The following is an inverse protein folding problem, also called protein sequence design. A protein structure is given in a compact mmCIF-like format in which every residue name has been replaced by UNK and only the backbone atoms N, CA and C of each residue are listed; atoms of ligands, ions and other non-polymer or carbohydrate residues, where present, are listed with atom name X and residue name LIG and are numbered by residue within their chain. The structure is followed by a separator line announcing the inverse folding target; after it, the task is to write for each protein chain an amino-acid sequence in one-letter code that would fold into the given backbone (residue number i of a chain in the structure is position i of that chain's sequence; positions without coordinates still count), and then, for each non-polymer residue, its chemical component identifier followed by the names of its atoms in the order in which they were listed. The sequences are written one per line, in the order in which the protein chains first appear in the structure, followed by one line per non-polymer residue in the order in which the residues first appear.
data_IF_175544147034
#
_entry.id   IF_175544147034
#
_cell.length_a   1.000
_cell.length_b   1.000
_cell.length_c   1.000
_cell.angle_alpha   90.00
_cell.angle_beta   90.00
_cell.angle_gamma   90.00
#
_symmetry.space_group_name_H-M   'P 1'
#
loop_
_entity.id
_entity.type
_entity.pdbx_description
1 polymer ?
#
# COMPACT_ATOMS: atom_id res chain seq x y z
N UNK A 1 -5.90 -9.49 0.55
CA UNK A 1 -6.98 -9.29 0.73
C UNK A 1 -7.11 -9.04 2.02
N UNK A 2 -6.88 -10.28 3.00
CA UNK A 2 -7.03 -9.95 4.34
C UNK A 2 -6.15 -9.26 5.07
N UNK A 3 -4.80 -8.77 4.90
CA UNK A 3 -4.27 -8.74 5.63
C UNK A 3 -4.12 -6.90 5.43
N UNK A 4 -4.58 -6.38 4.22
CA UNK A 4 -4.89 -4.88 4.58
C UNK A 4 -6.11 -4.50 4.41
N UNK A 5 -7.04 -6.22 4.55
CA UNK A 5 -8.07 -4.71 5.43
C UNK A 5 -7.76 -5.01 7.13
N UNK A 6 -6.95 -6.24 7.19
CA UNK A 6 -6.73 -6.40 8.83
C UNK A 6 -5.81 -5.04 9.56
N UNK A 7 -4.87 -4.42 8.67
CA UNK A 7 -4.31 -3.35 9.15
C UNK A 7 -4.74 -2.16 8.88
N UNK A 8 -6.43 -2.12 8.18
CA UNK A 8 -6.94 -0.87 8.09
C UNK A 8 -7.91 -0.74 9.77
N UNK A 9 -8.58 -2.47 10.10
CA UNK A 9 -9.01 -1.96 11.48
C UNK A 9 -8.13 -2.01 12.53
N UNK A 10 -7.09 -2.70 12.41
CA UNK A 10 -5.64 -2.39 13.04
C UNK A 10 -5.66 -0.64 13.28
N UNK A 11 -5.42 -0.24 12.03
CA UNK A 11 -5.24 1.67 12.29
C UNK A 11 -5.78 2.10 13.03
N UNK A 12 -7.08 1.83 12.63
CA UNK A 12 -8.76 2.59 13.29
C UNK A 12 -9.15 2.17 14.91
N UNK A 13 -8.04 1.06 15.34
CA UNK A 13 -8.02 1.12 16.66
C UNK A 13 -7.78 1.88 17.82
N UNK A 14 -8.44 1.97 18.78
CA UNK A 14 -7.79 2.71 19.64
C UNK A 14 -6.24 2.79 20.26
N UNK A 15 -5.99 1.72 20.11
CA UNK A 15 -4.78 1.49 20.79
C UNK A 15 -3.21 1.93 20.07
N UNK A 16 -3.44 1.72 18.33
CA UNK A 16 -3.13 2.26 17.41
C UNK A 16 -3.09 3.61 17.44
N UNK A 17 -4.25 4.59 17.80
CA UNK A 17 -4.21 5.76 17.92
C UNK A 17 -3.66 6.39 18.62
N UNK A 18 -3.67 5.82 19.91
CA UNK A 18 -2.54 6.19 20.82
C UNK A 18 -1.26 5.81 20.59
N UNK A 19 -0.93 4.99 19.65
CA UNK A 19 0.44 4.53 19.73
C UNK A 19 1.07 5.58 18.72
N UNK A 20 0.25 6.23 17.81
CA UNK A 20 0.33 7.41 16.85
C UNK A 20 0.48 8.88 17.59
N UNK A 21 0.03 8.53 18.82
CA UNK A 21 0.66 9.83 20.05
C UNK A 21 1.41 10.05 20.86
N UNK A 22 1.78 8.72 21.17
CA UNK A 22 3.04 8.30 22.00
C UNK A 22 3.80 7.28 22.30
N UNK A 23 4.27 7.06 20.87
CA UNK A 23 5.01 5.91 20.44
C UNK A 23 6.25 5.16 21.15
N UNK A 24 7.18 6.48 21.46
CA UNK A 24 8.34 6.01 21.89
C UNK A 24 7.76 5.09 23.63
N UNK A 25 6.94 5.40 24.32
CA UNK A 25 6.23 4.76 25.28
C UNK A 25 6.15 3.72 25.07
N UNK A 26 4.87 3.28 23.79
CA UNK A 26 4.19 2.17 23.40
C UNK A 26 5.11 1.38 23.08
N UNK A 27 6.26 1.54 22.51
CA UNK A 27 6.64 0.64 21.65
C UNK A 27 7.29 -0.76 22.85
N UNK A 28 7.47 0.04 24.11
CA UNK A 28 7.72 -1.33 24.82
C UNK A 28 6.49 -2.12 25.14
N UNK A 29 5.71 -1.35 25.12
CA UNK A 29 4.21 -2.90 25.52
C UNK A 29 3.88 -3.65 24.17
N UNK A 30 3.64 -4.86 24.82
CA UNK A 30 2.91 -5.44 23.73
C UNK A 30 1.61 -5.14 22.79
N UNK A 31 1.24 -5.25 21.77
CA UNK A 31 0.07 -4.18 20.79
C UNK A 31 -0.44 -4.76 19.84
N UNK A 32 -1.69 -4.23 19.47
CA UNK A 32 -1.77 -3.94 17.93
C UNK A 32 -1.35 -3.14 16.98
N UNK A 33 -0.27 -2.88 17.39
CA UNK A 33 0.75 -2.11 16.59
C UNK A 33 2.12 -2.89 16.00
N UNK A 34 2.33 -3.98 16.98
CA UNK A 34 3.45 -5.16 16.38
C UNK A 34 2.57 -5.83 15.21
N UNK A 35 1.20 -6.40 15.16
CA UNK A 35 0.69 -6.89 14.68
C UNK A 35 0.69 -6.12 13.20
N UNK A 36 0.05 -4.81 13.35
CA UNK A 36 0.29 -4.24 12.04
C UNK A 36 1.50 -3.35 11.33
N UNK A 37 2.78 -3.83 12.43
CA UNK A 37 4.05 -3.71 11.33
C UNK A 37 4.50 -5.30 11.23
N UNK A 38 4.06 -5.87 11.69
CA UNK A 38 4.19 -7.42 10.83
C UNK A 38 3.82 -7.60 9.63
N UNK A 39 2.59 -7.03 9.39
CA UNK A 39 2.03 -7.20 8.01
C UNK A 39 2.07 -6.12 7.50
N UNK A 40 2.86 -5.15 7.72
CA UNK A 40 3.46 -4.04 6.36
C UNK A 40 4.67 -4.45 6.24
N UNK A 41 5.68 -5.22 7.13
CA UNK A 41 6.92 -5.35 6.89
C UNK A 41 6.39 -6.90 5.41
N UNK A 42 5.31 -7.61 5.99
CA UNK A 42 5.59 -8.77 4.98
C UNK A 42 4.60 -8.30 3.42
N UNK A 43 3.86 -7.16 3.65
CA UNK A 43 4.00 -6.53 2.09
C UNK A 43 4.64 -5.67 1.63
N UNK A 44 5.68 -5.25 2.17
CA UNK A 44 7.22 -4.97 1.91
C UNK A 44 8.00 -5.92 0.98
N UNK A 45 7.87 -6.53 1.82
CA UNK A 45 8.71 -7.59 1.31
C UNK A 45 8.15 -7.97 -0.29
N UNK A 46 6.97 -8.53 -0.09
CA UNK A 46 5.84 -8.97 -1.24
C UNK A 46 6.56 -8.18 -2.64
N UNK A 47 6.57 -6.86 -2.29
CA UNK A 47 6.80 -5.75 -3.35
C UNK A 47 7.98 -5.63 -3.60
N UNK A 48 9.16 -6.22 -2.70
CA UNK A 48 10.38 -6.00 -3.11
C UNK A 48 10.65 -7.29 -3.51
N UNK A 49 10.11 -8.56 -3.29
CA UNK A 49 10.52 -9.73 -4.23
C UNK A 49 9.84 -9.63 -5.38
N UNK A 50 8.49 -8.70 -5.68
CA UNK A 50 8.23 -8.76 -6.86
C UNK A 50 9.20 -7.80 -8.13
N UNK A 51 9.94 -6.82 -7.66
CA UNK A 51 10.31 -5.74 -8.65
C UNK A 51 11.83 -6.03 -8.41
N UNK A 52 12.19 -7.21 -7.70
CA UNK A 52 12.99 -8.07 -7.63
C UNK A 52 13.30 -9.04 -8.79
N UNK A 53 12.03 -9.62 -9.12
CA UNK A 53 12.04 -10.08 -10.32
C UNK A 53 11.83 -9.55 -11.29
N UNK A 54 11.31 -8.73 -11.39
CA UNK A 54 10.87 -7.60 -12.64
C UNK A 54 12.28 -6.68 -13.67
N UNK A 55 13.01 -6.44 -12.02
CA UNK A 55 14.33 -6.37 -12.68
C UNK A 55 15.27 -6.67 -13.31
N UNK A 56 15.01 -8.34 -13.11
CA UNK A 56 16.13 -9.67 -13.67
C UNK A 56 15.73 -9.73 -15.37
N UNK A 57 14.60 -9.49 -15.62
CA UNK A 57 13.59 -9.37 -17.10
C UNK A 57 13.14 -8.11 -17.46
N UNK A 58 13.97 -6.69 -17.15
CA UNK A 58 13.15 -5.85 -17.87
C UNK A 58 13.89 -4.95 -18.90
N UNK A 59 12.85 -5.02 -19.79
CA UNK A 59 13.10 -4.46 -21.13
C UNK A 59 12.66 -3.06 -20.97
N UNK A 60 13.59 -2.07 -21.61
CA UNK A 60 13.46 -0.75 -21.60
C UNK A 60 12.70 -0.11 -22.62
N UNK A 61 12.30 -1.38 -23.79
CA UNK A 61 11.86 -0.86 -24.68
C UNK A 61 10.39 -0.78 -24.31
N UNK A 62 10.16 -2.06 -23.57
CA UNK A 62 8.40 -2.71 -23.25
C UNK A 62 8.25 -2.43 -21.64
N UNK A 63 7.75 -1.15 -21.36
CA UNK A 63 7.74 -1.28 -19.97
C UNK A 63 6.07 -1.43 -19.54
N UNK A 64 5.97 -2.56 -19.42
CA UNK A 64 4.27 -2.89 -19.02
C UNK A 64 3.74 -2.66 -17.90
N UNK A 65 4.35 -2.01 -16.78
CA UNK A 65 3.49 -1.45 -15.53
C UNK A 65 4.47 -0.30 -14.86
N UNK A 66 3.66 0.37 -13.83
CA UNK A 66 4.42 1.08 -12.98
C UNK A 66 5.87 1.29 -12.43
N UNK A 67 6.19 -0.06 -12.03
CA UNK A 67 6.92 -0.80 -11.91
C UNK A 67 8.50 -1.01 -13.30
N UNK A 68 8.17 -1.22 -14.06
CA UNK A 68 8.85 -1.43 -15.20
C UNK A 68 9.21 0.14 -15.57
N UNK A 69 8.55 1.03 -15.66
CA UNK A 69 8.33 2.39 -15.62
C UNK A 69 9.62 2.73 -14.68
N UNK A 70 9.59 2.67 -13.29
CA UNK A 70 10.65 3.03 -11.79
C UNK A 70 11.95 2.82 -12.27
N UNK A 71 11.56 1.09 -12.79
CA UNK A 71 13.34 0.64 -12.72
C UNK A 71 13.91 1.00 -13.63
N UNK A 72 13.38 1.48 -15.14
CA UNK A 72 14.14 1.92 -16.20
C UNK A 72 14.56 3.68 -15.79
N UNK A 73 13.49 4.30 -15.20
CA UNK A 73 14.15 5.74 -15.06
C UNK A 73 15.02 5.93 -13.68
N UNK A 74 15.12 4.70 -12.61
CA UNK A 74 16.25 4.47 -12.25
C UNK A 74 17.99 3.99 -12.43
N UNK A 75 17.61 3.44 -13.96
CA UNK A 75 19.02 3.13 -14.22
C UNK A 75 19.60 4.43 -15.45
N UNK A 76 18.70 5.55 -15.28
CA UNK A 76 19.14 6.90 -16.07
C UNK A 76 20.91 7.32 -15.38
N UNK A 77 20.97 7.15 -14.09
CA UNK A 77 22.06 7.41 -13.52
C UNK A 77 22.27 8.51 -13.14
N UNK A 78 21.32 9.85 -13.52
CA UNK A 78 21.07 11.34 -13.49
C UNK A 78 21.48 11.63 -11.62
N UNK A 79 22.20 12.67 -11.36
CA UNK A 79 22.11 12.50 -9.47
C UNK A 79 20.94 12.79 -8.90
N UNK A 80 20.24 13.72 -9.48
CA UNK A 80 19.06 14.14 -8.60
C UNK A 80 18.11 12.07 -9.62
N UNK A 81 18.09 11.39 -10.22
CA UNK A 81 17.73 10.36 -10.15
C UNK A 81 18.05 9.42 -9.12
N UNK A 82 18.96 9.61 -8.56
CA UNK A 82 19.66 8.67 -7.65
C UNK A 82 18.84 9.36 -6.12
N UNK A 83 18.88 10.19 -5.82
CA UNK A 83 18.11 10.88 -4.94
C UNK A 83 16.69 10.33 -4.82
N UNK A 84 16.19 10.42 -5.51
CA UNK A 84 14.45 9.89 -5.66
C UNK A 84 13.86 8.58 -6.21
N UNK A 85 15.10 7.69 -6.99
CA UNK A 85 14.58 6.66 -7.64
C UNK A 85 15.55 5.66 -7.00
N UNK A 86 15.36 5.50 -6.08
CA UNK A 86 15.98 4.15 -5.09
C UNK A 86 14.98 2.81 -4.47
N UNK A 87 15.18 1.97 -4.31
CA UNK A 87 14.31 0.72 -3.94
C UNK A 87 12.80 1.10 -2.94
N UNK A 88 13.77 1.72 -1.93
CA UNK A 88 12.83 1.96 -0.57
C UNK A 88 11.22 2.80 -1.12
N UNK A 89 11.86 4.21 -2.12
CA UNK A 89 10.99 4.88 -2.57
C UNK A 89 9.74 3.85 -3.36
N UNK A 90 10.28 3.26 -4.60
CA UNK A 90 9.52 2.24 -5.08
C UNK A 90 8.77 1.60 -4.06
N UNK A 91 9.29 0.61 -3.08
CA UNK A 91 8.18 0.26 -2.03
C UNK A 91 7.08 1.25 -1.39
N UNK A 92 7.52 2.24 -1.40
CA UNK A 92 6.53 3.36 -0.77
C UNK A 92 5.49 3.50 -1.69
N UNK A 93 6.03 3.80 -2.74
CA UNK A 93 4.68 4.40 -3.44
C UNK A 93 4.25 3.38 -4.20
N UNK A 94 4.56 2.00 -4.53
CA UNK A 94 3.67 0.67 -4.83
C UNK A 94 2.52 0.50 -3.00
N UNK A 95 3.00 0.45 -2.57
CA UNK A 95 2.59 0.66 -1.07
C UNK A 95 1.21 1.44 -0.88
N UNK A 96 1.67 2.58 -1.57
CA UNK A 96 0.79 3.70 -1.34
C UNK A 96 -0.37 3.72 -2.35
N UNK A 97 0.08 3.55 -3.58
CA UNK A 97 -1.45 3.49 -4.60
C UNK A 97 -1.88 1.93 -4.28
N UNK A 98 -1.56 0.93 -4.24
CA UNK A 98 -2.45 0.02 -3.44
C UNK A 98 -2.95 -0.03 -2.65
N UNK A 99 -2.63 0.42 -1.28
CA UNK A 99 -3.40 0.82 0.04
C UNK A 99 -4.44 1.51 -0.38
N UNK A 100 -3.77 2.59 -1.09
CA UNK A 100 -5.03 3.76 -1.33
C UNK A 100 -6.26 3.92 -2.39
N UNK A 101 -5.76 2.74 -3.06
CA UNK A 101 -6.55 2.57 -4.68
C UNK A 101 -7.70 1.22 -3.99
N UNK A 102 -7.23 0.08 -3.61
CA UNK A 102 -8.13 -0.94 -2.90
C UNK A 102 -9.04 -0.10 -1.62
N UNK A 103 -8.58 0.29 -0.69
CA UNK A 103 -9.56 0.43 0.52
C UNK A 103 -10.84 1.51 0.08
N UNK A 104 -9.97 2.53 -0.53
CA UNK A 104 -11.08 3.61 -0.65
C UNK A 104 -12.43 3.10 -1.46
N UNK A 105 -12.10 2.81 -2.67
CA UNK A 105 -12.98 1.88 -3.79
C UNK A 105 -13.83 0.75 -3.33
N UNK A 106 -13.24 0.00 -2.38
CA UNK A 106 -13.98 -1.51 -2.01
C UNK A 106 -15.09 -0.63 -1.01
N UNK A 107 -14.66 -0.10 -0.22
CA UNK A 107 -15.91 0.66 0.92
C UNK A 107 -16.79 1.60 0.05
N UNK A 108 -16.36 2.29 -0.83
CA UNK A 108 -17.18 3.06 -1.65
C UNK A 108 -18.07 2.46 -2.51
N UNK A 109 -18.10 1.21 -3.33
CA UNK A 109 -18.14 0.23 -3.74
C UNK A 109 -19.53 -0.12 -3.04
N UNK A 110 -19.06 -0.83 -1.79
CA UNK A 110 -19.67 -1.52 -0.52
C UNK A 110 -20.94 -0.56 -0.31
N UNK A 111 -20.82 0.91 -0.23
CA UNK A 111 -21.42 1.93 0.30
C UNK A 111 -22.44 2.13 -0.38
N UNK A 112 -22.23 1.93 -2.43
CA UNK A 112 -23.32 2.13 -3.43
C UNK A 112 -24.52 0.91 -2.99
N UNK A 113 -23.48 -0.25 -3.54
CA UNK A 113 -24.19 -1.52 -3.14
C UNK A 113 -25.67 -1.69 -2.25
N UNK A 114 -24.45 -1.48 -0.96
CA UNK A 114 -25.77 -1.18 -0.08
C UNK A 114 -27.01 0.14 0.19
N UNK A 115 -26.45 1.05 -0.61
CA UNK A 115 -27.73 2.36 -1.21
C UNK A 115 -28.47 1.79 -2.31
N UNK A 116 -28.23 1.31 -3.18
CA UNK A 116 -29.16 0.83 -4.08
C UNK A 116 -29.66 -0.07 -3.83
N UNK A 117 -29.67 -1.11 -3.05
CA UNK A 117 -30.79 -2.38 -2.39
C UNK A 117 -31.39 -1.33 -1.41
N UNK A 118 -31.28 -0.34 -0.75
CA UNK A 118 -31.70 0.47 0.36
C UNK A 118 -33.18 1.53 -0.52
N UNK A 119 -32.81 2.01 -1.44
CA UNK A 119 -33.34 3.05 -2.53
C UNK A 119 -33.27 2.39 -3.79
N UNK A 120 -34.15 1.22 -3.84
CA UNK A 120 -34.71 0.32 -5.44
C UNK A 120 -35.01 1.87 -6.55
N UNK A 121 -35.63 2.50 -6.10
CA UNK A 121 -35.97 3.83 -7.13
C UNK A 121 -35.11 4.47 -7.83
N UNK A 122 -33.90 4.27 -6.93
CA UNK A 122 -32.68 5.01 -7.18
C UNK A 122 -32.20 3.96 -8.76
N UNK A 123 -31.62 2.75 -8.43
CA UNK A 123 -31.25 1.44 -8.67
C UNK A 123 -31.86 1.33 -9.80
N UNK A 124 -33.34 1.51 -9.83
CA UNK A 124 -33.70 1.27 -11.73
C UNK A 124 -34.01 2.77 -12.06
N UNK A 125 -33.41 3.63 -12.20
CA UNK A 125 -33.10 4.45 -13.33
C UNK A 125 -32.02 4.42 -14.07
#
# INVERSE_FOLDING_TARGET
MGMINENIQLMSSRAVMLYNVIPTLLDLLPGPHQKLFENMWQLQNFIRETFTKQKKNLDVNDQRNLIDAFLVKQQEGKSESSEYFHNDNLIALVNDLFAAGMETTTTTMRWAMLLMIKYPEIQSK
#
